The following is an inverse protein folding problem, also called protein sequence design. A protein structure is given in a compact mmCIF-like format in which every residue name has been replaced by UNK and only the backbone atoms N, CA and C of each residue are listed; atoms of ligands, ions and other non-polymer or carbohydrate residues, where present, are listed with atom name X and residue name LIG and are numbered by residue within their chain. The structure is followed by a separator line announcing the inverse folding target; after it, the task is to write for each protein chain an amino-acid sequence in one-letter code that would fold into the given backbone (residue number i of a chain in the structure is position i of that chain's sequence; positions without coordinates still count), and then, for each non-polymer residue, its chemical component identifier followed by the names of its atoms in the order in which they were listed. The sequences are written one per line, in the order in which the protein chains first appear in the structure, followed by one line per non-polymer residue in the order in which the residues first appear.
data_IF_823229859801
#
_entry.id   IF_823229859801
#
_cell.length_a   1.000
_cell.length_b   1.000
_cell.length_c   1.000
_cell.angle_alpha   90.00
_cell.angle_beta   90.00
_cell.angle_gamma   90.00
#
_symmetry.space_group_name_H-M   'P 1'
#
loop_
_entity.id
_entity.type
_entity.pdbx_description
1 polymer ?
#
# COMPACT_ATOMS: atom_id res chain seq x y z
N UNK A 1 -67.34 64.34 45.10
CA UNK A 1 -66.00 64.86 45.93
C UNK A 1 -66.21 63.11 46.73
N UNK A 2 -64.41 62.74 46.55
CA UNK A 2 -63.60 63.07 46.22
C UNK A 2 -62.84 61.26 46.47
N UNK A 3 -61.32 61.82 46.21
CA UNK A 3 -60.34 60.81 45.52
C UNK A 3 -60.13 59.72 46.80
N UNK A 4 -59.23 58.49 46.56
CA UNK A 4 -58.08 58.21 47.79
C UNK A 4 -58.02 56.96 46.81
N UNK A 5 -57.28 56.46 46.41
CA UNK A 5 -55.52 55.92 45.93
C UNK A 5 -55.36 54.92 46.72
N UNK A 6 -54.32 54.06 45.36
CA UNK A 6 -53.29 52.40 46.09
C UNK A 6 -52.46 52.42 47.28
N UNK A 7 -52.24 51.45 48.21
CA UNK A 7 -51.30 51.17 48.09
C UNK A 7 -51.08 49.80 48.44
N UNK A 8 -50.12 49.05 47.86
CA UNK A 8 -49.97 47.67 47.78
C UNK A 8 -48.40 47.52 48.59
N UNK A 9 -48.30 46.54 49.34
CA UNK A 9 -47.18 45.95 50.20
C UNK A 9 -47.50 44.16 50.73
N UNK A 10 -46.68 43.41 49.97
CA UNK A 10 -46.54 41.85 50.10
C UNK A 10 -45.35 41.46 50.01
N UNK A 11 -44.80 40.91 50.98
CA UNK A 11 -43.22 40.79 51.42
C UNK A 11 -43.01 39.28 50.98
N UNK A 12 -42.25 38.70 49.74
CA UNK A 12 -41.97 37.44 49.31
C UNK A 12 -42.32 36.29 49.86
N UNK A 13 -43.14 35.27 49.35
CA UNK A 13 -42.92 33.95 48.78
C UNK A 13 -42.35 33.69 48.14
N UNK A 14 -40.96 33.23 48.57
CA UNK A 14 -39.72 32.57 47.86
C UNK A 14 -39.83 30.76 47.84
N UNK A 15 -40.83 30.82 46.22
CA UNK A 15 -41.16 29.39 46.18
C UNK A 15 -39.81 28.48 45.10
N UNK A 16 -38.80 28.38 45.87
CA UNK A 16 -38.06 26.98 45.56
C UNK A 16 -38.38 25.70 44.81
N UNK A 17 -39.11 26.02 43.72
CA UNK A 17 -40.11 24.50 43.16
C UNK A 17 -38.65 24.36 42.12
N UNK A 18 -37.82 23.52 43.34
CA UNK A 18 -37.88 21.72 41.79
C UNK A 18 -38.73 21.50 41.76
N UNK A 19 -38.85 21.73 39.82
CA UNK A 19 -40.49 20.89 39.59
C UNK A 19 -40.38 19.27 40.09
N UNK A 20 -41.74 19.28 40.53
CA UNK A 20 -42.13 18.27 40.88
C UNK A 20 -43.09 17.95 39.35
N UNK A 21 -42.65 17.06 38.84
CA UNK A 21 -43.62 16.37 37.42
C UNK A 21 -45.44 16.16 37.45
N UNK A 22 -45.71 16.87 38.02
CA UNK A 22 -46.97 16.50 38.60
C UNK A 22 -48.27 16.81 37.62
N UNK A 23 -48.04 16.62 36.53
CA UNK A 23 -49.92 17.13 35.61
C UNK A 23 -49.22 16.31 34.37
N UNK A 24 -50.30 15.63 33.93
CA UNK A 24 -50.61 15.21 32.56
C UNK A 24 -50.38 16.29 31.30
N UNK A 25 -49.68 16.16 30.83
CA UNK A 25 -49.61 17.59 29.77
C UNK A 25 -48.92 18.35 30.00
N UNK A 26 -48.12 18.03 31.09
CA UNK A 26 -46.99 19.45 31.86
C UNK A 26 -45.70 19.21 30.57
N UNK A 27 -44.98 20.24 30.07
CA UNK A 27 -43.67 20.11 29.14
C UNK A 27 -43.13 20.71 29.86
N UNK A 28 -41.66 20.46 30.21
CA UNK A 28 -40.78 20.73 30.70
C UNK A 28 -39.92 22.39 29.94
N UNK A 29 -40.02 23.10 30.40
CA UNK A 29 -40.01 24.25 29.92
C UNK A 29 -38.45 24.97 30.70
N UNK A 30 -37.41 25.81 30.36
CA UNK A 30 -36.72 26.72 30.55
C UNK A 30 -36.98 27.83 29.48
N UNK A 31 -37.24 29.14 30.17
CA UNK A 31 -37.82 30.39 29.64
C UNK A 31 -36.28 31.22 28.86
N UNK A 32 -35.13 30.87 29.30
CA UNK A 32 -34.02 31.15 29.20
C UNK A 32 -33.29 30.88 28.02
N UNK A 33 -32.36 31.75 27.11
CA UNK A 33 -32.05 31.70 26.21
C UNK A 33 -30.92 30.43 25.85
N UNK A 34 -30.95 29.01 25.46
CA UNK A 34 -30.00 28.04 25.47
C UNK A 34 -31.16 26.99 26.18
N UNK A 35 -31.97 27.63 26.59
CA UNK A 35 -32.74 26.30 27.68
C UNK A 35 -33.56 25.30 26.34
N UNK A 36 -33.64 24.30 27.21
CA UNK A 36 -34.60 23.11 26.38
C UNK A 36 -35.60 22.98 26.82
N UNK A 37 -36.10 22.22 25.90
CA UNK A 37 -38.11 21.61 26.00
C UNK A 37 -38.29 20.50 25.97
N UNK A 38 -38.77 19.87 26.95
CA UNK A 38 -38.96 18.88 26.02
C UNK A 38 -40.93 18.43 26.32
N UNK A 39 -41.80 18.14 24.98
CA UNK A 39 -42.98 17.69 24.98
C UNK A 39 -43.59 16.48 24.97
N UNK A 40 -44.16 16.78 25.68
CA UNK A 40 -45.48 15.53 25.95
C UNK A 40 -46.63 15.21 24.53
N UNK A 41 -46.62 16.51 23.63
CA UNK A 41 -47.94 16.27 22.23
C UNK A 41 -47.57 15.42 21.72
N UNK A 42 -48.21 14.49 20.78
CA UNK A 42 -48.03 13.63 19.94
C UNK A 42 -48.16 14.42 18.50
N UNK A 43 -47.49 13.44 17.46
CA UNK A 43 -46.93 14.59 16.37
C UNK A 43 -46.20 15.59 15.98
N UNK A 44 -44.96 15.22 16.69
CA UNK A 44 -43.97 16.21 16.69
C UNK A 44 -43.42 16.60 15.39
N UNK A 45 -42.86 17.11 14.77
CA UNK A 45 -42.09 17.41 13.17
C UNK A 45 -40.75 17.80 13.31
N UNK A 46 -40.11 18.26 12.03
CA UNK A 46 -39.16 19.14 12.18
C UNK A 46 -39.28 20.27 12.59
N UNK A 47 -40.41 21.00 12.20
CA UNK A 47 -40.65 22.02 13.00
C UNK A 47 -40.53 22.71 13.47
N UNK A 48 -41.89 21.16 14.81
CA UNK A 48 -41.86 21.39 16.25
C UNK A 48 -41.23 20.71 16.90
N UNK A 49 -40.21 20.05 17.15
CA UNK A 49 -39.09 18.89 17.30
C UNK A 49 -39.63 18.17 19.04
N UNK A 50 -40.01 17.25 19.53
CA UNK A 50 -40.25 16.64 20.44
C UNK A 50 -39.52 16.73 21.70
N UNK A 51 -38.00 17.51 21.07
CA UNK A 51 -37.13 18.29 22.24
C UNK A 51 -36.48 19.50 21.62
N UNK A 52 -36.91 20.13 22.36
CA UNK A 52 -36.32 21.33 21.28
C UNK A 52 -35.20 22.29 22.42
N UNK A 53 -34.51 23.12 21.77
CA UNK A 53 -33.75 24.43 22.17
C UNK A 53 -34.29 25.54 21.80
N UNK A 54 -33.93 26.57 22.86
CA UNK A 54 -34.04 27.79 22.90
C UNK A 54 -33.00 28.93 22.29
N UNK A 55 -32.88 29.87 21.28
CA UNK A 55 -32.55 30.40 21.36
C UNK A 55 -32.69 32.36 21.89
N UNK A 56 -31.15 33.10 21.84
CA UNK A 56 -31.83 34.62 22.23
C UNK A 56 -33.41 35.06 20.89
N UNK A 57 -33.34 34.29 20.28
CA UNK A 57 -34.48 34.87 19.37
C UNK A 57 -36.05 34.30 19.24
N UNK A 58 -35.96 33.82 20.51
CA UNK A 58 -37.48 32.96 21.06
C UNK A 58 -37.96 34.12 21.73
N UNK A 59 -39.39 34.72 21.53
CA UNK A 59 -40.31 35.67 22.04
C UNK A 59 -40.98 35.05 23.55
N UNK A 60 -41.50 35.34 24.13
CA UNK A 60 -42.16 35.10 25.07
C UNK A 60 -43.69 35.02 25.02
N UNK A 61 -44.04 34.28 23.67
CA UNK A 61 -45.29 34.08 23.26
C UNK A 61 -45.58 33.07 22.37
N UNK A 62 -44.08 32.50 21.93
CA UNK A 62 -43.83 31.40 20.86
C UNK A 62 -43.15 30.42 21.30
N UNK A 63 -43.45 29.94 22.68
CA UNK A 63 -42.53 28.61 23.03
C UNK A 63 -41.93 27.49 22.33
N UNK A 64 -42.42 27.21 20.73
CA UNK A 64 -42.02 26.09 19.77
C UNK A 64 -41.66 26.22 19.06
N UNK A 65 -40.85 28.11 18.94
CA UNK A 65 -40.09 28.73 18.33
C UNK A 65 -38.57 29.31 18.08
N UNK A 66 -37.11 29.04 18.38
CA UNK A 66 -36.30 29.56 18.66
C UNK A 66 -35.62 30.60 17.36
N UNK A 67 -36.41 31.18 16.95
CA UNK A 67 -36.50 32.51 15.81
C UNK A 67 -36.47 31.92 13.88
N UNK A 68 -36.53 30.40 13.89
CA UNK A 68 -36.45 30.26 12.60
C UNK A 68 -37.12 28.59 12.27
N UNK A 69 -37.95 28.43 13.76
CA UNK A 69 -38.89 27.24 13.37
C UNK A 69 -37.86 25.74 13.69
N UNK A 70 -37.89 24.88 14.71
CA UNK A 70 -37.75 23.42 14.78
C UNK A 70 -36.33 23.05 14.93
N UNK A 71 -35.29 24.05 15.50
CA UNK A 71 -34.05 23.10 15.60
C UNK A 71 -34.32 22.14 17.03
N UNK A 72 -33.99 20.93 17.16
CA UNK A 72 -34.32 19.80 17.95
C UNK A 72 -34.05 18.02 17.37
N UNK A 73 -34.85 17.41 18.23
CA UNK A 73 -35.03 16.14 17.81
C UNK A 73 -36.29 15.63 18.01
N UNK A 74 -36.87 14.84 16.66
CA UNK A 74 -37.98 14.52 16.68
C UNK A 74 -38.07 13.47 15.97
N UNK A 75 -39.82 12.53 15.60
CA UNK A 75 -39.95 11.22 14.91
C UNK A 75 -40.91 11.30 13.97
N UNK A 76 -40.27 11.48 12.87
CA UNK A 76 -41.05 11.64 11.34
C UNK A 76 -41.89 10.50 10.88
N UNK A 77 -40.98 9.24 11.66
CA UNK A 77 -42.23 8.16 11.70
C UNK A 77 -41.84 6.60 12.52
N UNK A 78 -42.38 5.71 12.21
CA UNK A 78 -42.43 4.88 13.38
C UNK A 78 -40.98 4.44 13.40
N UNK A 79 -40.59 4.33 14.84
CA UNK A 79 -39.06 3.96 15.54
C UNK A 79 -38.29 4.62 14.52
N UNK A 80 -38.25 5.86 14.21
CA UNK A 80 -37.26 6.72 13.18
C UNK A 80 -37.25 7.71 14.82
N UNK A 81 -36.04 8.48 14.93
CA UNK A 81 -35.51 9.60 15.51
C UNK A 81 -35.26 9.88 14.38
N UNK A 82 -35.14 11.62 14.13
CA UNK A 82 -34.49 12.58 13.51
C UNK A 82 -33.90 13.68 14.31
N UNK A 83 -32.94 14.82 13.73
CA UNK A 83 -32.72 15.93 14.21
C UNK A 83 -33.18 17.03 13.08
N UNK A 84 -33.52 18.16 13.55
CA UNK A 84 -33.63 18.93 12.13
C UNK A 84 -33.22 20.25 12.81
N UNK A 85 -32.80 21.24 12.00
CA UNK A 85 -32.30 22.72 12.42
C UNK A 85 -33.37 23.36 10.84
N UNK A 86 -34.10 24.77 11.32
CA UNK A 86 -34.70 25.42 10.03
C UNK A 86 -35.52 24.89 9.49
N UNK A 87 -36.15 23.82 10.56
CA UNK A 87 -37.45 22.77 10.35
C UNK A 87 -37.40 22.23 9.03
N UNK A 88 -35.72 22.18 9.00
CA UNK A 88 -35.45 20.91 7.87
C UNK A 88 -34.87 19.64 8.47
N UNK A 89 -35.23 18.19 8.21
CA UNK A 89 -34.90 17.05 8.61
C UNK A 89 -32.88 17.35 8.22
N UNK A 90 -31.96 17.06 8.65
CA UNK A 90 -30.46 16.81 8.86
C UNK A 90 -30.08 15.89 8.81
N UNK A 91 -29.96 14.94 9.73
CA UNK A 91 -29.76 13.46 10.45
C UNK A 91 -30.96 12.49 10.83
N UNK A 92 -31.11 11.15 10.65
CA UNK A 92 -32.06 10.36 10.85
C UNK A 92 -31.22 8.98 11.54
N UNK A 93 -32.08 8.42 12.61
CA UNK A 93 -32.01 6.87 12.55
C UNK A 93 -33.27 6.27 12.19
N UNK A 94 -33.09 5.53 10.77
CA UNK A 94 -34.48 5.42 10.61
C UNK A 94 -34.96 3.82 11.91
N UNK A 95 -35.77 3.30 10.97
CA UNK A 95 -36.40 1.70 11.78
C UNK A 95 -35.56 0.08 11.55
N UNK A 96 -35.06 0.45 10.63
CA UNK A 96 -33.44 -0.59 10.13
C UNK A 96 -32.60 -0.51 11.15
N UNK A 97 -32.18 1.08 11.86
CA UNK A 97 -31.08 1.39 12.32
C UNK A 97 -29.78 2.28 11.75
N UNK A 98 -30.45 2.27 10.80
CA UNK A 98 -29.83 3.30 9.86
C UNK A 98 -29.44 4.41 9.80
N UNK A 99 -28.13 4.90 10.16
CA UNK A 99 -27.93 6.59 9.87
C UNK A 99 -27.95 7.30 8.71
N UNK A 100 -29.20 8.02 8.63
CA UNK A 100 -28.75 9.19 7.29
C UNK A 100 -28.43 10.35 7.78
N UNK A 101 -27.91 11.32 7.10
CA UNK A 101 -27.20 12.25 7.13
C UNK A 101 -27.58 13.26 5.55
N UNK A 102 -28.29 14.10 5.56
CA UNK A 102 -28.70 14.58 4.34
C UNK A 102 -29.94 13.96 3.90
N UNK A 103 -30.17 12.84 4.10
CA UNK A 103 -31.14 12.05 3.87
C UNK A 103 -32.37 10.92 4.78
N UNK A 104 -33.80 11.40 3.95
CA UNK A 104 -34.98 10.57 4.33
C UNK A 104 -34.77 9.05 4.48
N UNK A 105 -33.95 8.82 3.63
CA UNK A 105 -34.13 7.38 3.29
C UNK A 105 -32.80 6.25 3.10
N UNK A 106 -31.99 6.13 4.23
CA UNK A 106 -30.20 5.47 4.52
C UNK A 106 -30.92 4.45 4.32
N UNK A 107 -29.99 3.53 3.00
CA UNK A 107 -30.08 2.08 2.42
C UNK A 107 -29.18 2.08 3.13
N UNK A 108 -28.07 2.43 3.95
CA UNK A 108 -27.34 1.63 4.29
C UNK A 108 -26.63 1.88 6.02
N UNK A 109 -26.06 1.19 6.63
CA UNK A 109 -25.77 1.82 8.25
C UNK A 109 -25.44 3.10 8.50
N UNK A 110 -24.74 3.59 7.63
CA UNK A 110 -24.48 4.80 7.65
C UNK A 110 -24.87 5.46 5.99
N UNK A 111 -25.32 6.51 5.58
CA UNK A 111 -25.68 7.14 4.41
C UNK A 111 -25.58 8.61 4.44
N UNK A 112 -24.34 9.25 3.49
CA UNK A 112 -24.60 10.99 3.71
C UNK A 112 -24.53 11.23 2.62
N UNK A 113 -25.83 12.13 2.80
CA UNK A 113 -25.92 12.30 0.97
C UNK A 113 -25.07 14.40 1.19
N UNK A 114 -23.84 14.36 0.96
CA UNK A 114 -23.25 15.55 0.92
C UNK A 114 -21.71 14.85 0.77
N UNK A 115 -20.82 16.11 0.96
CA UNK A 115 -19.75 15.95 0.99
C UNK A 115 -18.90 16.00 2.50
N UNK A 116 -18.03 15.12 2.89
CA UNK A 116 -17.61 15.09 3.95
C UNK A 116 -15.95 15.86 4.30
N UNK A 117 -16.18 16.74 5.36
CA UNK A 117 -14.32 16.89 5.00
C UNK A 117 -13.93 16.88 6.65
N UNK A 118 -12.12 16.10 6.59
CA UNK A 118 -12.26 15.50 7.37
C UNK A 118 -10.95 16.18 8.07
N UNK A 119 -10.61 17.23 8.48
CA UNK A 119 -9.32 18.24 8.74
C UNK A 119 -8.51 17.58 9.92
N UNK A 120 -7.17 17.88 9.72
CA UNK A 120 -6.13 17.14 10.85
C UNK A 120 -7.15 15.63 11.57
N UNK A 121 -7.03 15.09 10.64
CA UNK A 121 -8.11 13.71 11.15
C UNK A 121 -8.03 12.76 9.97
N UNK A 122 -8.93 11.56 10.26
CA UNK A 122 -8.90 10.62 9.08
C UNK A 122 -10.10 10.08 8.81
N UNK A 123 -10.31 9.55 7.26
CA UNK A 123 -11.54 8.79 6.96
C UNK A 123 -11.23 7.50 6.25
N UNK A 124 -11.32 6.53 6.89
CA UNK A 124 -11.80 5.35 5.74
C UNK A 124 -13.16 4.53 5.53
N UNK A 125 -12.91 3.89 4.52
CA UNK A 125 -13.68 2.98 3.80
C UNK A 125 -13.59 1.54 4.36
N UNK A 126 -14.05 0.87 4.54
CA UNK A 126 -13.44 -1.17 4.68
C UNK A 126 -12.56 -1.38 5.81
N UNK A 127 -12.10 -0.66 6.49
CA UNK A 127 -11.28 -1.36 7.99
C UNK A 127 -12.06 -0.42 9.13
N UNK A 128 -11.84 -1.21 10.10
CA UNK A 128 -12.53 -1.03 11.78
C UNK A 128 -12.28 0.51 11.99
N UNK A 129 -11.38 1.55 11.41
CA UNK A 129 -10.88 2.90 12.02
C UNK A 129 -10.15 3.55 10.93
N UNK A 130 -10.22 5.12 10.88
CA UNK A 130 -10.86 6.03 9.15
C UNK A 130 -8.98 6.72 9.03
N UNK A 131 -8.75 6.46 7.59
CA UNK A 131 -8.13 7.73 7.23
C UNK A 131 -7.64 7.70 5.63
N UNK A 132 -7.27 8.40 4.99
CA UNK A 132 -7.40 8.77 3.66
C UNK A 132 -6.41 9.44 2.94
N UNK A 133 -5.56 9.11 1.57
CA UNK A 133 -4.99 10.39 0.79
C UNK A 133 -5.34 9.65 -0.74
N UNK A 134 -5.39 8.49 -0.62
CA UNK A 134 -5.49 8.06 -1.86
C UNK A 134 -6.74 7.20 -1.13
N UNK A 135 -7.78 6.56 -2.06
CA UNK A 135 -7.93 5.43 -1.03
C UNK A 135 -6.09 4.70 -0.80
N UNK A 136 -5.90 5.34 0.36
CA UNK A 136 -4.66 4.98 0.82
C UNK A 136 -4.17 3.63 1.24
N UNK A 137 -5.96 3.16 1.47
CA UNK A 137 -5.89 1.84 1.80
C UNK A 137 -7.18 1.62 0.92
N UNK A 138 -7.92 0.82 0.08
CA UNK A 138 -8.65 0.15 -0.26
C UNK A 138 -9.14 -1.05 0.44
N UNK A 139 -10.14 -1.50 0.87
CA UNK A 139 -10.49 -2.74 1.21
C UNK A 139 -11.78 -3.38 0.29
N UNK A 140 -11.78 -4.10 -0.47
CA UNK A 140 -12.72 -4.47 -1.54
C UNK A 140 -12.62 -6.13 -1.53
N UNK A 141 -13.45 -6.97 -1.97
CA UNK A 141 -13.57 -8.47 -2.28
C UNK A 141 -12.32 -9.13 -1.57
N UNK A 142 -11.95 -8.27 -0.52
CA UNK A 142 -10.41 -9.21 0.22
C UNK A 142 -9.35 -8.83 -0.34
N UNK A 143 -9.12 -7.58 -1.37
CA UNK A 143 -7.70 -7.11 -1.80
C UNK A 143 -7.77 -5.74 -1.12
N UNK A 144 -6.55 -5.10 -1.18
CA UNK A 144 -6.05 -3.79 -0.55
C UNK A 144 -5.35 -3.48 -1.41
N UNK A 145 -5.80 -2.81 -2.27
CA UNK A 145 -4.96 -1.42 -2.82
C UNK A 145 -4.60 0.11 -2.53
N UNK A 146 -3.83 -0.24 -2.80
CA UNK A 146 -2.88 1.89 -2.70
C UNK A 146 -2.55 2.21 -4.28
N UNK A 147 -3.55 3.68 -4.52
CA UNK A 147 -3.28 3.81 -5.72
C UNK A 147 -3.10 5.29 -6.13
N UNK A 148 -2.43 5.91 -6.80
CA UNK A 148 -1.97 7.23 -6.87
C UNK A 148 -0.99 7.33 -6.73
N UNK A 149 -0.94 9.11 -7.41
CA UNK A 149 0.91 9.67 -7.09
C UNK A 149 0.83 10.72 -6.11
N UNK A 150 2.00 10.00 -5.46
CA UNK A 150 2.65 11.83 -4.21
C UNK A 150 3.97 12.12 -4.76
N UNK A 151 4.18 12.93 -3.88
CA UNK A 151 5.43 13.78 -4.19
C UNK A 151 6.75 13.25 -3.76
N UNK A 152 6.58 11.82 -3.59
CA UNK A 152 8.51 10.84 -4.26
C UNK A 152 7.66 10.02 -4.71
N UNK A 153 6.48 9.68 -5.67
CA UNK A 153 6.65 9.38 -7.29
C UNK A 153 5.73 8.19 -7.18
N UNK A 154 4.67 7.88 -6.29
CA UNK A 154 3.93 6.78 -6.94
C UNK A 154 2.73 6.21 -5.59
N UNK A 155 2.01 5.31 -5.86
CA UNK A 155 1.43 5.37 -4.39
C UNK A 155 2.46 4.41 -3.54
N UNK A 156 2.90 4.32 -2.41
CA UNK A 156 3.25 3.51 -1.53
C UNK A 156 3.19 3.50 0.28
N UNK A 157 3.32 2.30 0.45
CA UNK A 157 3.41 1.92 2.16
C UNK A 157 4.49 2.07 2.43
N UNK A 158 4.92 3.01 3.56
CA UNK A 158 6.17 3.04 4.54
C UNK A 158 6.27 2.60 5.73
N UNK A 159 7.25 1.87 6.17
CA UNK A 159 7.28 1.04 7.33
C UNK A 159 8.68 1.78 8.15
N UNK A 160 8.29 1.75 9.17
CA UNK A 160 9.36 2.51 10.07
C UNK A 160 8.89 1.73 11.55
N UNK A 161 10.19 1.81 12.74
CA UNK A 161 10.45 0.79 13.79
C UNK A 161 10.11 2.01 14.98
N UNK A 162 10.05 3.64 14.83
CA UNK A 162 9.95 4.54 15.41
C UNK A 162 9.75 5.86 14.77
N UNK A 163 8.53 6.48 14.73
CA UNK A 163 8.35 8.27 13.98
C UNK A 163 8.40 9.06 15.05
N UNK A 164 9.15 9.19 15.99
CA UNK A 164 9.60 10.09 16.73
C UNK A 164 9.96 11.21 15.61
N UNK A 165 9.57 12.31 15.27
CA UNK A 165 10.03 13.76 14.24
C UNK A 165 10.82 13.96 13.91
N UNK A 166 12.25 13.82 14.05
CA UNK A 166 13.78 14.16 14.28
C UNK A 166 14.48 13.15 13.46
N UNK A 167 13.80 11.55 13.41
CA UNK A 167 15.01 10.42 13.09
C UNK A 167 14.80 10.19 11.52
N UNK A 168 12.64 9.78 11.44
CA UNK A 168 12.02 9.26 10.36
C UNK A 168 11.15 9.80 9.57
N UNK A 169 10.82 11.08 9.52
CA UNK A 169 9.69 11.32 9.24
C UNK A 169 8.47 11.44 8.33
N UNK A 170 9.66 10.44 7.22
CA UNK A 170 9.02 9.77 6.23
C UNK A 170 8.55 8.09 6.18
N UNK A 171 9.10 7.85 7.49
CA UNK A 171 9.76 6.12 7.25
C UNK A 171 10.97 5.80 7.12
N UNK A 172 11.24 4.61 6.80
CA UNK A 172 12.82 3.68 6.94
C UNK A 172 12.79 3.52 5.88
N UNK A 173 11.90 2.57 5.20
CA UNK A 173 11.28 2.12 4.43
C UNK A 173 10.10 2.00 3.11
N UNK A 174 9.67 2.35 2.14
CA UNK A 174 8.96 1.50 1.59
C UNK A 174 9.23 1.15 0.60
N UNK A 175 7.83 0.49 0.12
CA UNK A 175 7.38 -0.33 -1.23
C UNK A 175 6.57 0.64 -2.07
N UNK A 176 6.64 0.83 -3.18
CA UNK A 176 5.59 1.66 -4.36
C UNK A 176 5.43 1.01 -5.62
N UNK A 177 4.85 1.32 -6.02
CA UNK A 177 4.67 1.07 -7.98
C UNK A 177 5.76 1.97 -8.46
N UNK A 178 6.14 1.96 -9.27
CA UNK A 178 7.23 2.92 -10.27
C UNK A 178 6.15 2.88 -11.24
N UNK A 179 6.00 3.96 -11.90
CA UNK A 179 4.99 3.42 -13.58
C UNK A 179 6.10 2.95 -14.18
N UNK A 180 5.97 2.29 -15.71
CA UNK A 180 6.95 1.73 -16.27
C UNK A 180 7.79 0.69 -16.18
N UNK A 181 7.90 0.64 -14.50
CA UNK A 181 8.75 -0.17 -13.88
C UNK A 181 8.46 -1.62 -13.19
N UNK A 182 7.69 -1.02 -12.49
CA UNK A 182 7.44 -2.21 -11.49
C UNK A 182 7.34 -2.08 -10.57
N UNK A 183 7.11 -2.95 -9.09
CA UNK A 183 7.09 -2.85 -7.64
C UNK A 183 8.53 -2.69 -7.05
N UNK A 184 8.86 -1.29 -6.37
CA UNK A 184 10.07 -1.05 -6.29
C UNK A 184 10.08 -1.02 -4.51
N UNK A 185 11.05 -1.70 -3.79
CA UNK A 185 11.68 -1.63 -2.52
C UNK A 185 12.62 -0.58 -2.05
N UNK A 186 12.24 0.54 -1.40
CA UNK A 186 13.28 1.94 -0.79
C UNK A 186 12.77 2.08 0.13
N UNK A 187 14.36 3.10 0.40
CA UNK A 187 14.63 3.86 1.16
C UNK A 187 14.10 5.16 1.32
N UNK A 188 12.64 5.82 1.64
CA UNK A 188 12.68 7.54 1.55
C UNK A 188 13.52 8.23 2.16
N UNK A 189 13.95 9.65 1.66
CA UNK A 189 14.80 10.56 1.85
C UNK A 189 14.63 10.70 3.45
N UNK A 190 15.61 10.38 3.98
CA UNK A 190 15.82 11.28 5.66
C UNK A 190 16.98 12.62 5.65
N UNK A 191 15.91 13.58 5.62
CA UNK A 191 17.05 15.15 5.56
C UNK A 191 17.95 15.48 7.15
N UNK A 192 17.55 14.37 8.12
CA UNK A 192 18.73 14.44 9.47
C UNK A 192 19.90 13.40 9.16
N UNK A 193 20.15 12.53 8.32
CA UNK A 193 20.87 11.16 8.15
C UNK A 193 21.75 11.60 6.44
N UNK A 194 21.24 12.74 5.84
CA UNK A 194 21.34 13.06 4.18
C UNK A 194 20.92 11.62 3.65
N UNK A 195 20.06 10.66 3.89
CA UNK A 195 20.29 9.62 3.23
C UNK A 195 18.70 9.21 2.43
N UNK A 196 18.44 8.45 1.51
CA UNK A 196 17.68 7.98 0.96
C UNK A 196 17.99 6.59 -0.34
N UNK A 197 17.25 6.19 -0.94
CA UNK A 197 17.63 5.18 -2.37
C UNK A 197 16.60 4.49 -3.06
N UNK A 198 16.63 4.18 -4.31
CA UNK A 198 15.78 3.54 -4.69
C UNK A 198 16.07 2.24 -5.21
N UNK A 199 15.21 1.00 -5.69
CA UNK A 199 15.89 -0.33 -6.71
C UNK A 199 16.82 -0.94 -5.81
N UNK A 200 16.67 -1.10 -4.05
CA UNK A 200 17.36 -2.00 -3.46
C UNK A 200 16.67 -3.57 -3.92
N UNK A 201 15.31 -3.55 -4.51
CA UNK A 201 14.97 -4.64 -5.22
C UNK A 201 13.64 -4.08 -5.70
N UNK A 202 14.05 -4.66 -6.99
CA UNK A 202 12.46 -4.26 -8.13
C UNK A 202 12.22 -5.58 -8.78
N UNK A 203 10.71 -5.22 -8.58
CA UNK A 203 10.40 -6.60 -9.45
C UNK A 203 9.51 -6.02 -10.37
N UNK A 204 10.07 -6.13 -11.81
CA UNK A 204 9.73 -5.44 -12.89
C UNK A 204 8.40 -6.02 -13.33
N UNK A 205 7.69 -5.39 -14.03
CA UNK A 205 6.49 -5.81 -15.01
C UNK A 205 6.65 -6.84 -15.64
N UNK A 206 8.03 -6.66 -16.43
CA UNK A 206 8.40 -7.48 -17.11
C UNK A 206 8.52 -9.16 -16.52
N UNK A 207 8.59 -9.36 -15.08
CA UNK A 207 8.66 -10.50 -14.66
C UNK A 207 10.25 -10.30 -14.53
N UNK A 208 11.06 -9.33 -14.32
CA UNK A 208 12.38 -9.91 -14.26
C UNK A 208 12.50 -8.93 -12.98
N UNK A 209 13.76 -9.67 -11.80
CA UNK A 209 14.16 -9.00 -10.41
C UNK A 209 15.30 -8.19 -10.81
N UNK A 210 15.56 -7.29 -10.10
CA UNK A 210 16.64 -6.33 -9.93
C UNK A 210 16.94 -5.76 -8.43
N UNK A 211 18.48 -6.30 -8.41
CA UNK A 211 18.85 -5.61 -6.57
C UNK A 211 19.77 -5.18 -6.75
N UNK A 212 19.86 -4.24 -6.24
CA UNK A 212 20.49 -2.76 -6.20
C UNK A 212 20.87 -1.99 -7.55
N UNK A 213 19.83 -2.28 -8.18
CA UNK A 213 19.87 -1.60 -9.38
C UNK A 213 18.32 -1.53 -10.84
N UNK A 214 18.21 -0.50 -11.23
CA UNK A 214 16.94 -0.95 -12.20
C UNK A 214 17.53 -0.87 -13.41
N UNK A 215 18.65 -0.89 -13.75
CA UNK A 215 19.28 -1.64 -15.12
C UNK A 215 19.31 -3.26 -15.25
N UNK A 216 18.39 -3.07 -16.21
CA UNK A 216 18.10 -4.60 -16.80
C UNK A 216 17.86 -4.92 -18.04
N UNK A 217 19.51 -4.66 -18.82
CA UNK A 217 19.56 -4.60 -20.29
C UNK A 217 19.28 -5.95 -20.79
N UNK A 218 18.81 -6.07 -21.97
CA UNK A 218 18.35 -6.83 -23.09
C UNK A 218 19.44 -7.20 -23.99
N UNK A 219 20.59 -6.91 -23.71
CA UNK A 219 22.14 -7.40 -23.96
C UNK A 219 23.45 -6.96 -23.65
N UNK A 220 24.47 -8.07 -23.49
CA UNK A 220 25.91 -6.87 -22.80
C UNK A 220 27.03 -7.97 -24.00
N UNK A 221 27.45 -6.89 -24.21
CA UNK A 221 28.10 -7.07 -25.74
C UNK A 221 27.06 -7.33 -26.95
N UNK A 222 27.66 -8.94 -27.76
CA UNK A 222 27.07 -9.50 -28.49
C UNK A 222 25.67 -10.11 -27.88
N UNK A 223 25.99 -11.02 -26.61
CA UNK A 223 24.98 -11.87 -25.37
C UNK A 223 23.77 -11.11 -25.35
N UNK A 224 22.97 -12.27 -25.45
CA UNK A 224 21.05 -11.40 -25.47
C UNK A 224 20.71 -12.20 -23.72
N UNK A 225 20.45 -10.99 -23.50
CA UNK A 225 19.96 -11.43 -21.85
C UNK A 225 18.20 -11.34 -21.58
N UNK A 226 17.47 -11.33 -23.03
CA UNK A 226 16.02 -11.26 -22.25
C UNK A 226 15.20 -12.69 -22.01
N UNK A 227 16.05 -14.01 -21.82
CA UNK A 227 15.91 -14.61 -20.65
C UNK A 227 16.19 -14.92 -19.71
N UNK A 228 16.88 -14.14 -19.04
CA UNK A 228 17.47 -13.51 -17.74
C UNK A 228 16.23 -13.10 -16.82
N UNK A 229 15.94 -13.49 -15.43
CA UNK A 229 15.45 -12.74 -14.56
C UNK A 229 15.61 -12.53 -13.46
N UNK A 230 16.69 -12.24 -13.56
CA UNK A 230 17.76 -12.29 -12.06
C UNK A 230 19.03 -11.19 -12.64
N UNK A 231 18.80 -9.72 -11.38
CA UNK A 231 19.90 -9.47 -11.93
C UNK A 231 20.50 -8.10 -10.60
N UNK A 232 21.65 -8.69 -10.28
CA UNK A 232 22.01 -7.93 -9.27
C UNK A 232 23.72 -7.28 -9.08
N UNK A 233 23.63 -5.99 -8.66
CA UNK A 233 24.53 -5.18 -8.56
C UNK A 233 24.97 -5.30 -7.44
N UNK A 234 26.51 -5.51 -7.74
CA UNK A 234 27.48 -5.82 -6.55
C UNK A 234 27.89 -7.48 -6.28
N UNK A 235 27.39 -8.31 -6.97
CA UNK A 235 27.64 -9.76 -6.73
C UNK A 235 26.65 -10.39 -6.09
N UNK A 236 26.94 -11.72 -5.60
CA UNK A 236 26.05 -13.00 -4.92
C UNK A 236 27.31 -13.52 -4.28
N UNK A 237 26.90 -13.70 -2.77
CA UNK A 237 27.61 -14.64 -1.89
C UNK A 237 26.78 -15.51 -1.46
N UNK A 238 26.93 -16.77 -1.90
CA UNK A 238 26.43 -17.91 -1.34
C UNK A 238 27.08 -19.38 -1.13
N UNK A 239 26.59 -20.32 -0.19
CA UNK A 239 27.48 -21.41 -0.05
C UNK A 239 27.84 -22.62 -1.11
N UNK A 240 26.30 -22.51 -1.92
CA UNK A 240 26.01 -23.20 -3.15
C UNK A 240 25.27 -22.56 -4.03
N UNK A 241 25.51 -22.80 -5.81
CA UNK A 241 24.80 -22.69 -6.83
C UNK A 241 24.47 -23.85 -7.59
N UNK A 242 23.20 -24.60 -7.47
CA UNK A 242 22.89 -25.49 -8.46
C UNK A 242 22.66 -25.03 -9.79
N UNK A 243 23.73 -25.06 -10.99
CA UNK A 243 23.07 -24.75 -12.00
C UNK A 243 22.77 -26.25 -12.98
N UNK A 244 21.67 -26.25 -13.52
CA UNK A 244 20.91 -27.52 -14.42
C UNK A 244 21.01 -26.91 -16.10
N UNK A 245 22.09 -27.45 -16.55
CA UNK A 245 22.71 -27.37 -17.53
C UNK A 245 22.90 -28.55 -18.08
N UNK A 246 22.97 -28.79 -19.54
CA UNK A 246 23.40 -30.06 -20.61
C UNK A 246 24.46 -30.45 -20.38
N UNK A 247 24.75 -31.54 -20.39
CA UNK A 247 26.09 -32.25 -19.96
C UNK A 247 26.92 -32.58 -21.34
N UNK A 248 28.37 -33.06 -20.85
CA UNK A 248 29.53 -33.17 -22.05
C UNK A 248 29.83 -34.71 -22.62
N UNK A 249 29.30 -35.37 -21.99
CA UNK A 249 29.73 -36.87 -22.26
C UNK A 249 29.82 -37.23 -23.52
N UNK A 250 29.17 -36.43 -24.53
CA UNK A 250 29.54 -36.92 -26.19
C UNK A 250 30.96 -37.07 -26.69
N UNK A 251 31.47 -36.52 -25.70
CA UNK A 251 33.18 -36.18 -26.54
C UNK A 251 33.69 -38.05 -26.68
N UNK A 252 32.76 -38.98 -25.71
CA UNK A 252 32.98 -40.42 -25.63
C UNK A 252 32.51 -41.33 -26.78
N UNK A 253 31.34 -40.49 -27.39
CA UNK A 253 30.40 -41.15 -28.40
C UNK A 253 31.89 -41.43 -29.86
N UNK A 254 31.38 -42.32 -30.16
CA UNK A 254 32.12 -43.47 -31.31
C UNK A 254 31.88 -42.29 -32.46
N UNK A 255 31.10 -41.12 -32.99
CA UNK A 255 31.20 -40.22 -33.59
C UNK A 255 31.80 -38.74 -33.55
N UNK A 256 32.41 -39.30 -32.13
CA UNK A 256 32.93 -37.66 -31.47
C UNK A 256 34.45 -37.86 -32.71
N UNK A 257 34.73 -36.36 -33.51
CA UNK A 257 35.98 -36.46 -33.62
C UNK A 257 36.76 -35.53 -33.18
N UNK A 258 37.82 -36.18 -32.32
CA UNK A 258 38.82 -35.91 -31.80
C UNK A 258 39.54 -34.96 -32.83
N UNK A 259 39.88 -33.26 -32.20
CA UNK A 259 40.61 -32.91 -33.40
C UNK A 259 42.29 -33.48 -33.17
N UNK A 260 43.08 -33.44 -34.23
CA UNK A 260 44.25 -33.90 -34.34
C UNK A 260 45.27 -32.59 -33.68
N UNK A 261 46.54 -32.87 -33.04
CA UNK A 261 46.77 -32.30 -31.79
C UNK A 261 47.65 -30.98 -32.77
N UNK A 262 48.08 -31.20 -33.83
CA UNK A 262 48.81 -29.99 -34.91
C UNK A 262 47.40 -29.10 -35.80
N UNK A 263 46.40 -29.33 -35.14
CA UNK A 263 45.21 -28.54 -35.94
C UNK A 263 44.83 -28.00 -34.25
N UNK A 264 44.80 -28.06 -33.83
CA UNK A 264 44.83 -27.26 -31.80
C UNK A 264 46.01 -26.76 -32.01
N UNK A 265 47.09 -27.16 -31.98
CA UNK A 265 48.72 -26.29 -32.28
C UNK A 265 48.09 -24.76 -33.34
N UNK A 266 47.70 -25.24 -34.47
CA UNK A 266 47.48 -24.39 -35.19
C UNK A 266 46.50 -22.81 -34.93
N UNK A 267 45.13 -23.76 -34.61
CA UNK A 267 44.30 -23.21 -34.14
C UNK A 267 44.61 -22.10 -32.25
N UNK A 268 45.18 -22.30 -32.11
CA UNK A 268 45.53 -22.03 -30.82
C UNK A 268 47.03 -20.86 -31.40
N UNK A 269 48.05 -20.86 -32.19
CA UNK A 269 48.57 -20.25 -32.73
C UNK A 269 48.17 -18.89 -33.43
N UNK A 270 47.01 -19.15 -33.52
CA UNK A 270 46.24 -17.97 -34.99
C UNK A 270 45.34 -17.39 -33.56
N UNK A 271 44.34 -18.27 -32.80
CA UNK A 271 43.23 -17.27 -31.98
C UNK A 271 43.90 -17.55 -30.82
N UNK A 272 44.74 -17.89 -30.07
CA UNK A 272 45.01 -17.66 -28.65
C UNK A 272 44.27 -17.83 -27.47
N UNK A 273 43.57 -19.03 -27.88
CA UNK A 273 42.47 -19.81 -27.17
C UNK A 273 42.69 -21.43 -27.82
N UNK A 274 41.55 -21.94 -27.24
CA UNK A 274 41.42 -23.40 -27.31
C UNK A 274 40.30 -23.02 -28.16
N UNK A 275 39.93 -24.34 -29.16
CA UNK A 275 39.00 -24.67 -29.71
C UNK A 275 37.63 -24.70 -28.82
N UNK A 276 36.39 -23.93 -29.50
CA UNK A 276 35.36 -24.05 -28.37
C UNK A 276 35.23 -22.82 -27.10
N UNK A 277 36.84 -22.55 -26.02
CA UNK A 277 36.34 -21.93 -25.36
C UNK A 277 36.77 -20.25 -25.84
N UNK A 278 35.52 -19.58 -25.03
CA UNK A 278 35.69 -17.88 -25.47
C UNK A 278 36.75 -17.40 -25.36
N UNK A 279 36.91 -16.50 -26.09
CA UNK A 279 38.19 -15.52 -26.49
C UNK A 279 37.95 -14.39 -24.93
N UNK A 280 39.41 -14.15 -24.29
CA UNK A 280 39.71 -13.17 -23.36
C UNK A 280 39.41 -12.11 -23.55
N UNK A 281 38.85 -11.58 -24.94
CA UNK A 281 38.41 -10.03 -25.02
C UNK A 281 36.48 -10.41 -25.16
N UNK A 282 36.42 -11.55 -25.46
CA UNK A 282 34.59 -12.11 -25.32
C UNK A 282 34.10 -11.99 -24.11
N UNK A 283 35.02 -12.44 -22.89
CA UNK A 283 34.39 -12.54 -21.52
C UNK A 283 34.57 -11.40 -20.78
N UNK A 284 35.31 -10.48 -21.52
CA UNK A 284 35.21 -8.89 -21.34
C UNK A 284 34.66 -8.49 -21.07
N UNK A 285 33.91 -8.37 -22.38
CA UNK A 285 32.28 -7.93 -23.59
C UNK A 285 31.38 -8.12 -23.21
N UNK A 286 31.15 -9.57 -23.05
CA UNK A 286 29.99 -10.44 -22.60
C UNK A 286 29.59 -11.10 -21.61
N UNK A 287 30.74 -11.27 -20.97
CA UNK A 287 31.05 -12.06 -19.36
C UNK A 287 31.01 -13.56 -19.56
N UNK A 288 30.74 -14.36 -18.55
CA UNK A 288 30.44 -15.86 -19.19
C UNK A 288 29.20 -16.63 -18.48
N UNK A 289 28.45 -17.29 -18.96
CA UNK A 289 27.47 -18.20 -18.57
C UNK A 289 27.98 -19.71 -17.72
N UNK A 290 27.90 -19.40 -16.58
CA UNK A 290 28.35 -20.85 -15.60
C UNK A 290 27.74 -22.05 -15.94
N UNK A 291 26.56 -22.16 -16.71
CA UNK A 291 26.67 -23.02 -17.11
C UNK A 291 27.18 -23.83 -18.34
N UNK A 292 27.51 -22.87 -18.87
CA UNK A 292 28.12 -23.14 -20.60
C UNK A 292 29.77 -23.48 -20.16
N UNK A 293 30.17 -22.84 -19.79
CA UNK A 293 31.69 -22.48 -19.08
C UNK A 293 32.22 -23.66 -18.91
N UNK A 294 31.20 -24.66 -17.47
CA UNK A 294 31.83 -25.39 -16.93
C UNK A 294 31.25 -26.65 -18.15
N UNK A 295 30.40 -26.83 -18.75
CA UNK A 295 30.43 -27.83 -19.93
C UNK A 295 31.64 -27.74 -20.65
N UNK A 296 31.81 -26.58 -21.13
CA UNK A 296 33.06 -26.82 -22.05
C UNK A 296 34.23 -26.58 -21.35
N UNK A 297 34.51 -26.62 -20.15
CA UNK A 297 35.41 -27.19 -19.11
C UNK A 297 35.79 -28.52 -19.03
N UNK A 298 34.67 -29.47 -19.13
CA UNK A 298 34.08 -30.90 -19.02
C UNK A 298 34.50 -31.28 -20.54
N UNK A 299 34.14 -30.80 -21.15
CA UNK A 299 34.76 -31.06 -22.81
C UNK A 299 36.00 -31.07 -22.92
N UNK A 300 36.77 -30.25 -22.82
CA UNK A 300 38.17 -29.82 -22.67
C UNK A 300 39.06 -31.12 -21.63
N UNK A 301 38.66 -31.51 -20.76
CA UNK A 301 39.13 -32.27 -19.62
C UNK A 301 39.23 -33.54 -20.09
N UNK A 302 37.35 -34.24 -20.89
CA UNK A 302 37.77 -34.75 -21.81
C UNK A 302 38.40 -35.59 -23.01
N UNK A 303 38.74 -34.35 -24.10
CA UNK A 303 39.45 -33.91 -24.84
C UNK A 303 40.88 -34.38 -24.39
N UNK A 304 41.54 -33.80 -23.32
CA UNK A 304 42.86 -34.02 -22.80
C UNK A 304 43.28 -35.52 -22.33
N UNK A 305 41.98 -35.73 -21.83
CA UNK A 305 42.06 -37.24 -21.22
C UNK A 305 42.21 -38.11 -22.42
N UNK A 306 41.48 -38.16 -23.76
CA UNK A 306 41.90 -38.81 -24.63
C UNK A 306 43.58 -38.69 -25.59
N UNK A 307 44.07 -37.69 -25.70
CA UNK A 307 44.95 -37.15 -26.24
C UNK A 307 46.23 -37.82 -24.96
N UNK A 308 46.04 -37.77 -24.35
CA UNK A 308 46.86 -38.58 -22.73
C UNK A 308 46.88 -39.90 -23.06
N UNK A 309 45.67 -40.69 -23.27
CA UNK A 309 45.64 -42.29 -23.87
C UNK A 309 46.71 -42.43 -25.02
N UNK A 310 46.01 -41.74 -26.00
CA UNK A 310 46.61 -41.75 -27.09
C UNK A 310 48.91 -41.50 -27.25
N UNK A 311 48.26 -40.44 -26.35
CA UNK A 311 50.37 -40.41 -25.79
C UNK A 311 50.65 -41.57 -24.88
N UNK A 312 49.99 -42.41 -24.45
CA UNK A 312 50.25 -43.38 -23.33
C UNK A 312 50.62 -44.54 -24.33
N UNK A 313 49.42 -45.00 -25.50
CA UNK A 313 49.91 -46.06 -26.07
C UNK A 313 51.09 -45.73 -27.15
N UNK A 314 51.24 -44.70 -27.40
CA UNK A 314 52.39 -43.57 -28.38
C UNK A 314 53.93 -44.52 -27.52
N UNK A 315 54.06 -43.64 -26.27
CA UNK A 315 55.28 -44.26 -25.61
C UNK A 315 55.45 -45.74 -25.33
N UNK A 316 54.39 -46.78 -25.23
CA UNK A 316 54.36 -48.07 -24.61
C UNK A 316 54.76 -48.94 -26.35
N UNK A 317 54.65 -48.19 -27.27
CA UNK A 317 54.67 -48.61 -28.42
C UNK A 317 56.13 -48.25 -29.07
N UNK A 318 56.68 -47.17 -28.58
CA UNK A 318 58.19 -46.76 -28.64
C UNK A 318 58.98 -47.80 -27.33
N UNK A 319 58.62 -48.21 -26.15
CA UNK A 319 59.01 -48.96 -25.64
C UNK A 319 59.53 -49.94 -25.76
N UNK A 320 58.53 -50.74 -26.31
CA UNK A 320 58.37 -51.84 -26.55
C UNK A 320 59.04 -52.56 -28.18
N UNK A 321 59.49 -51.17 -28.69
CA UNK A 321 60.55 -51.14 -29.79
C UNK A 321 61.85 -50.85 -29.40
N UNK A 322 62.14 -49.96 -28.24
CA UNK A 322 63.47 -50.29 -27.49
C UNK A 322 64.01 -51.42 -26.67
N UNK A 323 63.05 -52.37 -26.19
CA UNK A 323 63.38 -53.26 -25.46
C UNK A 323 63.22 -54.87 -26.78
N UNK A 324 62.71 -54.57 -28.20
CA UNK A 324 63.41 -55.82 -28.76
C UNK A 324 64.14 -55.32 -29.40
N UNK A 325 65.13 -54.72 -29.32
CA UNK A 325 66.40 -54.70 -30.12
C UNK A 325 67.80 -55.04 -29.28
#
# INVERSE_FOLDING_TARGET
MKKFILILSLSTVTLVMGQEIGATNASLFSSTPGGARILNEQGNTAANPAIGFHSTASTLGNPRNDGGGGNGIFRPLANTMAFSTTSIERMRINSSGFLGIGTTAPSQRLHIIGNEYVENGNLTVGISQPSNTFSKLQVHEGAILVSGGNGAGGPMICFSDDVTNTAYPNGRWGIEYVTDKGLNFWKPWNPTTGGGGNYYMLLKDDGRVAIGTENTPATIGAANLNAYKLYVKGGILTEEVRVRTGWADYVFADDYHLKPLAEVENFININKHLPNVPSAKQVEEEGVSLGEITKIQQEKIEELTLYIIEQNKRIEALEAKMYNK
#
